data_IF_426116546293
#
_entry.id   IF_426116546293
#
_cell.length_a   1.000
_cell.length_b   1.000
_cell.length_c   1.000
_cell.angle_alpha   90.00
_cell.angle_beta   90.00
_cell.angle_gamma   90.00
#
_symmetry.space_group_name_H-M   'P 1'
#
loop_
_entity.id
_entity.type
_entity.pdbx_description
1 polymer ?
#
# COMPACT_ATOMS: atom_id res chain seq x y z
N UNK A 1 70.93 40.61 60.97
CA UNK A 1 69.62 41.15 61.75
C UNK A 1 68.92 41.71 60.17
N UNK A 2 68.08 40.91 60.33
CA UNK A 2 66.87 40.75 58.85
C UNK A 2 65.41 41.01 59.82
N UNK A 3 64.99 42.12 58.88
CA UNK A 3 63.43 42.08 59.47
C UNK A 3 62.33 41.90 58.66
N UNK A 4 61.99 40.78 59.36
CA UNK A 4 60.76 39.94 57.87
C UNK A 4 59.23 41.37 57.80
N UNK A 5 58.93 41.60 57.11
CA UNK A 5 57.58 42.90 56.66
C UNK A 5 56.72 41.81 56.32
N UNK A 6 55.50 41.48 56.77
CA UNK A 6 54.31 40.93 56.73
C UNK A 6 53.44 41.06 54.94
N UNK A 7 53.19 40.36 54.42
CA UNK A 7 51.93 40.71 53.13
C UNK A 7 50.67 40.01 53.44
N UNK A 8 49.98 41.41 54.44
CA UNK A 8 48.90 40.93 54.79
C UNK A 8 47.83 41.90 54.33
N UNK A 9 47.92 42.96 53.91
CA UNK A 9 47.36 44.28 53.21
C UNK A 9 47.24 44.75 52.02
N UNK A 10 47.25 43.80 51.03
CA UNK A 10 47.15 43.48 49.52
C UNK A 10 46.08 42.94 49.24
N UNK A 11 45.24 42.17 50.18
CA UNK A 11 43.50 41.61 49.58
C UNK A 11 42.68 41.75 49.82
N UNK A 12 42.16 43.45 49.70
CA UNK A 12 41.02 43.92 50.26
C UNK A 12 40.28 44.56 49.21
N UNK A 13 41.15 44.86 48.63
CA UNK A 13 40.49 46.08 47.13
C UNK A 13 40.49 45.12 45.96
N UNK A 14 39.25 44.46 46.17
CA UNK A 14 39.19 43.38 44.35
C UNK A 14 37.74 42.62 44.51
N UNK A 15 36.83 43.52 45.25
CA UNK A 15 35.52 42.77 45.06
C UNK A 15 34.22 44.33 44.87
N UNK A 16 34.91 44.56 43.94
CA UNK A 16 33.54 45.59 42.85
C UNK A 16 32.98 45.43 41.43
N UNK A 17 31.68 44.89 41.33
CA UNK A 17 31.17 44.56 40.31
C UNK A 17 31.57 44.00 39.40
N UNK A 18 30.83 42.63 38.93
CA UNK A 18 30.51 42.69 37.80
C UNK A 18 29.06 41.57 38.03
N UNK A 19 28.21 42.53 37.85
CA UNK A 19 26.69 41.50 37.36
C UNK A 19 26.59 42.11 36.02
N UNK A 20 27.27 40.90 35.09
CA UNK A 20 27.10 41.02 34.55
C UNK A 20 25.52 40.26 33.51
N UNK A 21 24.40 41.32 32.71
CA UNK A 21 23.41 40.70 32.66
C UNK A 21 23.99 39.24 31.60
N UNK A 22 22.85 38.08 33.09
CA UNK A 22 22.82 36.59 32.09
C UNK A 22 22.35 36.82 30.71
N UNK A 23 22.76 36.19 29.32
CA UNK A 23 22.31 36.51 28.49
C UNK A 23 21.08 35.70 28.35
N UNK A 24 19.62 36.46 28.21
CA UNK A 24 18.48 35.88 28.07
C UNK A 24 18.83 34.43 26.96
N UNK A 25 18.48 33.18 27.00
CA UNK A 25 18.32 32.28 26.13
C UNK A 25 17.81 32.96 24.89
N UNK A 26 18.95 32.84 23.69
CA UNK A 26 17.69 33.24 22.62
C UNK A 26 17.03 32.09 22.62
N UNK A 27 16.06 31.76 21.33
CA UNK A 27 14.74 30.68 21.56
C UNK A 27 15.55 30.66 20.33
N UNK A 28 16.13 29.26 20.85
CA UNK A 28 16.80 27.86 19.29
C UNK A 28 15.44 28.29 18.71
N UNK A 29 15.88 28.17 17.45
CA UNK A 29 14.36 27.93 16.28
C UNK A 29 13.91 26.76 15.99
N UNK A 30 12.90 26.19 16.48
CA UNK A 30 12.38 24.33 16.09
C UNK A 30 12.09 24.48 14.54
N UNK A 31 13.58 23.84 14.13
CA UNK A 31 13.76 23.12 12.82
C UNK A 31 12.47 22.60 12.59
N UNK A 32 11.84 21.91 13.73
CA UNK A 32 10.80 20.69 13.08
C UNK A 32 9.28 20.79 12.95
N UNK A 33 8.90 22.15 13.87
CA UNK A 33 8.12 22.80 13.33
C UNK A 33 7.83 23.91 12.20
N UNK A 34 9.56 24.04 11.91
CA UNK A 34 9.16 25.09 11.05
C UNK A 34 9.01 24.02 9.61
N UNK A 35 9.47 23.06 9.64
CA UNK A 35 9.62 22.20 8.51
C UNK A 35 7.88 21.78 8.07
N UNK A 36 7.30 21.16 9.11
CA UNK A 36 5.99 20.97 9.46
C UNK A 36 4.92 22.08 8.55
N UNK A 37 5.28 23.22 8.88
CA UNK A 37 4.33 24.40 8.39
C UNK A 37 4.55 24.78 7.09
N UNK A 38 5.71 24.39 6.26
CA UNK A 38 6.38 23.98 5.12
C UNK A 38 5.68 23.07 4.52
N UNK A 39 5.28 21.88 4.72
CA UNK A 39 4.99 21.06 4.18
C UNK A 39 3.94 20.90 4.38
N UNK A 40 2.64 21.47 4.67
CA UNK A 40 1.36 21.99 5.18
C UNK A 40 1.13 22.60 4.14
N UNK A 41 1.90 23.88 4.22
CA UNK A 41 1.54 25.12 2.88
C UNK A 41 1.21 24.30 1.44
N UNK A 42 2.53 23.52 1.33
CA UNK A 42 2.64 22.85 0.09
C UNK A 42 1.89 21.79 -0.31
N UNK A 43 1.34 21.31 0.60
CA UNK A 43 0.29 20.25 0.41
C UNK A 43 -1.12 20.88 0.03
N UNK A 44 -1.15 22.46 0.66
CA UNK A 44 -2.58 22.92 -0.18
C UNK A 44 -2.42 23.33 -1.10
N UNK A 45 -1.24 23.84 -1.70
CA UNK A 45 -1.34 24.35 -2.41
C UNK A 45 -1.54 23.43 -4.23
N UNK A 46 -1.07 22.00 -4.01
CA UNK A 46 -1.58 20.79 -5.00
C UNK A 46 -2.81 20.40 -4.58
N UNK A 47 -3.37 20.68 -3.98
CA UNK A 47 -5.03 20.41 -3.71
C UNK A 47 -5.78 22.02 -4.72
N UNK A 48 -4.91 22.40 -4.96
CA UNK A 48 -5.72 24.13 -6.23
C UNK A 48 -5.33 23.67 -7.33
N UNK A 49 -4.89 23.00 -7.40
CA UNK A 49 -4.61 22.51 -9.22
C UNK A 49 -4.75 21.40 -9.58
N UNK A 50 -6.01 20.68 -8.34
CA UNK A 50 -6.51 19.26 -9.24
C UNK A 50 -7.50 19.62 -10.65
N UNK A 51 -7.03 18.84 -11.71
CA UNK A 51 -7.85 18.71 -12.95
C UNK A 51 -9.40 18.53 -12.44
N UNK A 52 -10.60 19.90 -12.69
CA UNK A 52 -11.78 19.39 -12.46
C UNK A 52 -12.26 19.19 -13.58
N UNK A 53 -13.04 17.71 -12.80
CA UNK A 53 -12.82 16.34 -13.88
C UNK A 53 -14.70 17.07 -14.99
N UNK A 54 -14.43 17.26 -15.80
CA UNK A 54 -15.50 17.93 -16.86
C UNK A 54 -16.12 16.44 -17.30
N UNK A 55 -17.37 16.86 -16.71
CA UNK A 55 -18.71 15.83 -16.92
C UNK A 55 -18.59 15.49 -18.69
N UNK A 56 -18.29 13.83 -18.73
CA UNK A 56 -18.50 13.22 -19.68
C UNK A 56 -20.06 13.52 -19.68
N UNK A 57 -20.45 13.89 -21.42
CA UNK A 57 -21.79 14.16 -21.94
C UNK A 57 -22.22 12.91 -21.65
N UNK A 58 -23.77 12.70 -21.24
CA UNK A 58 -24.51 11.06 -21.16
C UNK A 58 -25.19 11.15 -22.83
N UNK A 59 -24.74 10.06 -23.30
CA UNK A 59 -25.35 9.56 -24.94
C UNK A 59 -26.35 8.88 -24.58
N UNK A 60 -27.73 9.87 -24.50
CA UNK A 60 -28.95 8.76 -24.48
C UNK A 60 -29.48 8.72 -25.48
N UNK A 61 -29.74 7.19 -25.88
CA UNK A 61 -29.64 6.24 -26.72
C UNK A 61 -30.94 6.65 -26.99
N UNK A 62 -31.51 7.21 -28.44
CA UNK A 62 -32.71 7.24 -29.07
C UNK A 62 -33.03 6.05 -29.16
N UNK A 63 -34.06 5.44 -28.87
CA UNK A 63 -34.90 3.85 -29.15
C UNK A 63 -35.16 4.26 -30.96
N UNK A 64 -34.53 3.37 -31.33
CA UNK A 64 -34.85 3.81 -33.09
C UNK A 64 -35.64 2.61 -33.22
N UNK A 65 -37.32 2.95 -34.14
CA UNK A 65 -38.48 2.11 -34.32
C UNK A 65 -38.33 1.33 -34.80
N UNK A 66 -38.29 -0.22 -34.37
CA UNK A 66 -38.06 -1.48 -34.95
C UNK A 66 -39.42 -1.57 -36.20
N UNK A 67 -39.01 -1.85 -37.60
CA UNK A 67 -39.68 -1.99 -38.49
C UNK A 67 -40.94 -3.25 -38.84
N UNK A 68 -41.96 -3.18 -38.54
CA UNK A 68 -42.97 -4.32 -38.37
C UNK A 68 -42.61 -4.83 -39.99
N UNK A 69 -42.29 -6.22 -39.65
CA UNK A 69 -42.34 -7.16 -40.86
C UNK A 69 -43.44 -7.85 -41.36
N UNK A 70 -44.06 -7.23 -42.55
CA UNK A 70 -45.37 -7.52 -43.29
C UNK A 70 -45.13 -9.16 -43.80
N UNK A 71 -45.89 -9.89 -42.76
CA UNK A 71 -45.63 -11.37 -43.38
C UNK A 71 -46.14 -11.94 -45.20
N UNK A 72 -45.27 -12.02 -45.86
CA UNK A 72 -45.68 -12.33 -47.08
C UNK A 72 -45.71 -13.85 -47.24
N UNK A 73 -47.22 -13.91 -47.82
CA UNK A 73 -47.78 -15.75 -48.03
C UNK A 73 -46.54 -16.56 -48.50
N UNK A 74 -46.08 -17.40 -48.16
CA UNK A 74 -45.00 -18.24 -48.93
C UNK A 74 -45.49 -19.21 -49.51
N UNK A 75 -44.95 -19.30 -51.21
CA UNK A 75 -45.41 -20.18 -51.75
C UNK A 75 -45.29 -21.72 -50.92
N UNK A 76 -46.34 -23.09 -51.33
CA UNK A 76 -46.37 -24.37 -50.63
C UNK A 76 -44.79 -25.13 -51.17
N UNK A 77 -44.06 -25.31 -50.43
CA UNK A 77 -42.95 -26.63 -50.62
C UNK A 77 -43.00 -27.46 -51.58
N UNK A 78 -42.49 -27.57 -52.78
CA UNK A 78 -43.07 -29.10 -53.52
C UNK A 78 -41.56 -29.85 -52.84
N UNK A 79 -41.77 -31.10 -52.66
CA UNK A 79 -41.32 -32.03 -51.90
C UNK A 79 -39.92 -32.29 -52.12
N UNK A 80 -38.47 -31.78 -51.82
CA UNK A 80 -37.41 -32.07 -52.11
C UNK A 80 -36.95 -33.13 -51.52
N UNK A 81 -36.46 -34.25 -52.03
CA UNK A 81 -35.70 -35.19 -52.17
C UNK A 81 -34.22 -34.89 -50.99
N UNK A 82 -34.50 -35.42 -50.07
CA UNK A 82 -33.72 -35.05 -48.63
C UNK A 82 -32.55 -36.08 -49.33
N UNK A 83 -31.07 -35.10 -49.16
CA UNK A 83 -30.03 -35.96 -49.61
C UNK A 83 -29.73 -35.89 -47.90
N UNK A 84 -29.14 -36.93 -47.75
CA UNK A 84 -28.14 -37.26 -46.05
C UNK A 84 -27.04 -37.12 -46.36
N UNK A 85 -26.64 -36.01 -45.43
CA UNK A 85 -25.13 -35.69 -45.68
C UNK A 85 -24.24 -36.57 -44.62
N UNK A 86 -23.60 -37.75 -44.85
CA UNK A 86 -22.68 -37.83 -44.14
C UNK A 86 -21.94 -37.26 -43.46
N UNK A 87 -22.08 -37.62 -42.11
CA UNK A 87 -20.98 -36.46 -40.53
C UNK A 87 -19.26 -36.49 -41.20
N UNK A 88 -19.21 -35.21 -41.74
CA UNK A 88 -17.82 -35.05 -41.74
C UNK A 88 -16.86 -34.92 -40.45
N UNK A 89 -15.94 -35.75 -40.14
CA UNK A 89 -15.48 -35.69 -38.90
C UNK A 89 -14.99 -34.50 -38.62
N UNK A 90 -15.51 -33.85 -37.28
CA UNK A 90 -14.79 -32.26 -37.14
C UNK A 90 -13.66 -32.54 -36.55
N UNK A 91 -12.91 -31.96 -37.26
CA UNK A 91 -11.57 -31.37 -36.77
C UNK A 91 -10.61 -31.21 -35.19
N UNK A 92 -10.27 -32.21 -34.97
CA UNK A 92 -10.48 -32.12 -32.93
C UNK A 92 -9.18 -30.64 -33.14
N UNK A 93 -9.56 -29.73 -32.06
CA UNK A 93 -8.91 -28.85 -32.26
C UNK A 93 -8.15 -29.28 -31.02
N UNK A 94 -6.49 -29.17 -31.73
CA UNK A 94 -5.54 -29.23 -31.12
C UNK A 94 -5.00 -28.12 -30.07
N UNK A 95 -4.59 -28.79 -28.72
CA UNK A 95 -4.90 -27.18 -27.91
C UNK A 95 -3.28 -26.83 -27.59
N UNK A 96 -3.36 -25.74 -28.38
CA UNK A 96 -1.93 -24.86 -28.32
C UNK A 96 -1.84 -24.93 -26.64
N UNK A 97 -0.45 -25.19 -26.54
CA UNK A 97 -0.10 -24.94 -24.91
C UNK A 97 0.17 -23.52 -24.56
N UNK A 98 -0.35 -22.99 -23.88
CA UNK A 98 0.35 -21.51 -23.43
C UNK A 98 1.40 -21.68 -22.77
N UNK A 99 2.33 -21.17 -23.01
CA UNK A 99 3.71 -20.81 -22.32
C UNK A 99 3.65 -20.46 -20.97
N UNK A 100 4.15 -21.26 -20.27
CA UNK A 100 4.25 -20.89 -18.66
C UNK A 100 5.01 -19.86 -18.56
N UNK A 101 4.28 -18.46 -18.20
CA UNK A 101 5.37 -17.73 -17.59
C UNK A 101 6.93 -18.45 -16.80
N UNK A 102 8.15 -18.02 -16.92
CA UNK A 102 9.52 -18.51 -16.34
C UNK A 102 9.02 -17.15 -15.03
N UNK A 103 9.61 -18.54 -14.22
CA UNK A 103 9.47 -17.51 -12.71
C UNK A 103 10.79 -17.44 -12.64
N UNK A 104 11.50 -16.12 -12.35
CA UNK A 104 12.37 -15.39 -11.77
C UNK A 104 13.19 -15.31 -10.81
N UNK A 105 11.95 -15.17 -9.70
CA UNK A 105 12.67 -15.48 -8.28
C UNK A 105 12.57 -16.69 -7.73
N UNK A 106 12.90 -16.86 -6.45
CA UNK A 106 12.40 -17.71 -5.65
C UNK A 106 10.86 -17.78 -5.13
N UNK A 107 10.22 -18.56 -4.28
CA UNK A 107 9.18 -17.74 -3.36
C UNK A 107 10.15 -17.04 -2.18
N UNK A 108 9.44 -16.08 -1.59
CA UNK A 108 10.08 -15.37 -1.04
C UNK A 108 9.33 -16.10 0.77
N UNK A 109 10.15 -16.03 1.37
CA UNK A 109 9.71 -16.50 3.22
C UNK A 109 9.53 -15.32 4.08
N UNK A 110 8.39 -15.53 4.72
CA UNK A 110 7.71 -14.60 5.84
C UNK A 110 8.41 -14.62 6.67
N UNK A 111 8.71 -13.53 7.67
CA UNK A 111 9.82 -13.69 8.76
C UNK A 111 8.30 -13.30 9.64
N UNK A 112 8.12 -12.07 10.01
CA UNK A 112 7.14 -11.45 11.07
C UNK A 112 6.33 -10.44 10.22
N UNK A 113 4.73 -10.74 11.05
CA UNK A 113 4.15 -11.96 12.14
C UNK A 113 4.70 -12.84 12.10
N UNK A 114 4.41 -14.29 12.77
CA UNK A 114 3.93 -15.30 12.86
C UNK A 114 2.95 -15.46 12.83
N UNK A 115 2.64 -17.03 12.01
CA UNK A 115 1.22 -17.08 11.98
C UNK A 115 0.08 -17.51 13.02
N UNK A 116 -0.61 -16.71 12.79
CA UNK A 116 -1.55 -16.64 13.42
C UNK A 116 -1.49 -15.49 15.06
N UNK A 117 -0.35 -14.76 14.89
CA UNK A 117 -0.11 -13.99 15.98
C UNK A 117 -0.75 -12.93 16.11
N UNK A 118 -1.07 -12.15 17.58
CA UNK A 118 -2.01 -10.75 17.48
C UNK A 118 -0.84 -9.69 17.68
N UNK A 119 -0.77 -9.19 17.17
CA UNK A 119 0.02 -7.77 17.23
C UNK A 119 -1.11 -6.84 17.76
N UNK A 120 -0.81 -5.96 18.69
CA UNK A 120 -1.58 -4.89 19.48
C UNK A 120 -0.56 -3.76 19.30
N UNK A 121 -1.24 -2.28 18.85
CA UNK A 121 -0.50 -1.03 18.62
C UNK A 121 -1.10 -0.79 17.35
N UNK A 122 0.04 0.45 17.75
CA UNK A 122 -0.47 1.28 16.26
C UNK A 122 0.28 1.03 14.94
N UNK A 123 1.10 0.13 14.94
CA UNK A 123 1.80 0.39 13.99
C UNK A 123 2.13 -1.61 13.93
N UNK A 124 1.94 -2.52 12.20
CA UNK A 124 1.73 -3.51 12.30
C UNK A 124 3.23 -3.62 11.77
N UNK A 125 4.37 -4.41 11.88
CA UNK A 125 5.46 -4.55 11.06
C UNK A 125 5.53 -5.97 10.30
N UNK A 126 5.42 -5.70 9.11
CA UNK A 126 6.02 -6.80 8.19
C UNK A 126 7.32 -7.41 7.82
N UNK A 127 7.57 -8.37 7.81
CA UNK A 127 9.09 -8.71 7.54
C UNK A 127 8.73 -10.03 6.74
N UNK A 128 10.03 -9.95 5.66
CA UNK A 128 10.57 -10.92 5.52
C UNK A 128 11.51 -11.17 4.70
N UNK A 129 12.07 -12.57 3.90
CA UNK A 129 13.33 -12.69 3.50
C UNK A 129 13.43 -11.92 2.11
N UNK A 130 14.67 -11.54 1.86
CA UNK A 130 14.72 -10.43 0.66
C UNK A 130 15.27 -11.70 -0.36
N UNK A 131 15.03 -11.21 -1.48
CA UNK A 131 16.21 -11.94 -2.49
C UNK A 131 16.56 -10.90 -3.22
N UNK A 132 17.90 -11.38 -4.23
CA UNK A 132 18.36 -10.19 -4.90
C UNK A 132 17.92 -9.80 -6.02
N UNK A 133 16.84 -8.82 -6.16
CA UNK A 133 16.62 -8.21 -7.63
C UNK A 133 17.09 -7.46 -8.79
N UNK A 134 17.80 -8.32 -9.57
CA UNK A 134 18.25 -8.17 -10.31
C UNK A 134 18.24 -7.50 -11.13
N UNK A 135 17.25 -6.91 -11.68
CA UNK A 135 16.40 -5.62 -12.72
C UNK A 135 16.30 -4.57 -11.85
N UNK A 136 16.21 -3.65 -13.04
CA UNK A 136 16.13 -2.54 -12.45
C UNK A 136 14.52 -2.53 -12.52
N UNK A 137 13.23 -1.93 -11.80
CA UNK A 137 12.11 -1.65 -11.47
C UNK A 137 11.51 -2.94 -11.26
N UNK A 138 11.85 -3.85 -11.19
CA UNK A 138 11.64 -5.28 -9.72
C UNK A 138 11.14 -4.78 -9.01
N UNK A 139 10.46 -4.91 -8.04
CA UNK A 139 9.99 -5.01 -6.13
C UNK A 139 9.43 -5.81 -5.92
N UNK A 140 9.09 -5.08 -4.42
CA UNK A 140 8.57 -6.39 -3.96
C UNK A 140 6.97 -5.57 -3.78
N UNK A 141 5.82 -6.64 -3.88
CA UNK A 141 4.46 -6.09 -3.84
C UNK A 141 3.77 -6.75 -2.65
N UNK A 142 3.24 -6.23 -2.13
CA UNK A 142 2.34 -7.25 -0.56
C UNK A 142 1.00 -6.64 -0.89
N UNK A 143 0.14 -7.74 -0.98
CA UNK A 143 -0.85 -8.19 -0.99
C UNK A 143 -1.45 -8.33 0.51
N UNK A 144 -2.66 -7.48 0.96
CA UNK A 144 -3.24 -8.11 2.30
C UNK A 144 -4.84 -7.89 1.81
N UNK A 145 -5.33 -9.19 2.37
CA UNK A 145 -6.51 -9.27 2.53
C UNK A 145 -7.10 -9.41 3.97
N UNK A 146 -8.50 -8.91 3.82
CA UNK A 146 -9.40 -8.92 5.20
C UNK A 146 -9.97 -10.29 5.25
N UNK A 147 -10.09 -11.26 6.63
CA UNK A 147 -10.80 -12.43 6.03
C UNK A 147 -12.40 -11.88 6.22
N UNK A 148 -13.11 -11.31 7.06
CA UNK A 148 -14.05 -10.89 7.14
C UNK A 148 -14.61 -10.78 5.77
N UNK A 149 -13.60 -10.14 4.96
CA UNK A 149 -14.24 -9.23 3.74
C UNK A 149 -13.48 -10.15 2.78
N UNK A 150 -14.31 -10.72 1.74
CA UNK A 150 -13.95 -11.41 0.24
C UNK A 150 -13.09 -10.72 -0.69
N UNK A 151 -13.85 -9.38 -0.83
CA UNK A 151 -13.88 -8.80 -1.88
C UNK A 151 -12.73 -7.36 -1.27
N UNK A 152 -12.69 -7.31 -0.23
CA UNK A 152 -11.38 -6.28 0.44
C UNK A 152 -9.57 -6.79 0.00
N UNK A 153 -9.36 -5.97 -0.38
CA UNK A 153 -7.46 -6.65 -1.25
C UNK A 153 -6.94 -5.17 -1.29
N UNK A 154 -5.61 -4.78 -0.85
CA UNK A 154 -5.04 -3.74 -0.40
C UNK A 154 -3.98 -4.02 -1.04
N UNK A 155 -3.00 -3.55 -2.29
CA UNK A 155 -1.53 -3.68 -2.76
C UNK A 155 -0.52 -2.83 -2.49
N UNK A 156 -0.08 -3.03 -1.51
CA UNK A 156 1.30 -2.16 -1.15
C UNK A 156 2.55 -1.91 -1.73
N UNK A 157 2.98 -1.14 -2.69
CA UNK A 157 4.50 -1.44 -3.03
C UNK A 157 5.57 -1.04 -1.82
N UNK A 158 6.10 -2.10 -1.86
CA UNK A 158 6.99 -2.11 -0.41
C UNK A 158 8.58 -1.86 -1.42
N UNK A 159 8.91 -1.35 -2.59
CA UNK A 159 10.14 -1.44 -3.04
C UNK A 159 11.54 -2.47 -3.09
N UNK A 160 12.16 -1.78 -2.92
CA UNK A 160 13.39 -2.70 -2.55
C UNK A 160 13.00 -3.26 -1.04
N UNK A 161 12.35 -2.85 -0.22
CA UNK A 161 12.70 -2.76 1.44
C UNK A 161 12.20 -4.90 1.27
N UNK A 162 12.68 -5.20 1.75
CA UNK A 162 12.42 -6.40 3.16
C UNK A 162 11.72 -6.77 4.22
N UNK A 163 11.21 -5.37 4.36
CA UNK A 163 10.52 -5.09 5.84
C UNK A 163 9.57 -3.66 5.50
N UNK A 164 8.19 -3.79 5.87
CA UNK A 164 7.07 -2.77 5.87
C UNK A 164 6.85 -2.56 7.41
N UNK A 165 6.50 -1.30 7.57
CA UNK A 165 5.54 -0.90 8.63
C UNK A 165 4.54 0.12 8.02
N UNK A 166 3.19 -0.56 8.78
CA UNK A 166 2.05 -0.27 8.28
C UNK A 166 1.84 0.44 9.93
N UNK A 167 1.43 1.34 9.72
CA UNK A 167 0.67 2.48 10.40
C UNK A 167 -0.87 2.44 10.78
N UNK A 168 -1.86 2.80 11.49
CA UNK A 168 -2.87 2.68 11.75
C UNK A 168 -3.92 3.53 10.42
N UNK A 169 -3.11 4.88 10.24
CA UNK A 169 -3.67 6.06 8.99
C UNK A 169 -3.37 5.01 7.52
N UNK A 170 -2.28 4.01 7.51
CA UNK A 170 -2.47 2.93 5.94
C UNK A 170 -4.14 2.89 5.46
N UNK A 171 -5.13 2.79 6.56
CA UNK A 171 -6.31 2.70 6.04
C UNK A 171 -6.81 0.84 6.11
N UNK A 172 -6.44 0.55 6.90
CA UNK A 172 -6.11 -1.20 7.22
C UNK A 172 -7.64 -1.40 7.70
N UNK A 173 -7.37 -0.36 8.82
CA UNK A 173 -8.19 -0.84 10.31
C UNK A 173 -7.38 -1.99 10.83
N UNK A 174 -8.59 -2.26 11.98
CA UNK A 174 -8.25 -3.84 13.23
C UNK A 174 -8.97 -4.65 12.42
N UNK A 175 -7.93 -5.64 12.64
CA UNK A 175 -8.91 -6.86 12.36
C UNK A 175 -8.05 -8.28 12.29
N UNK A 176 -8.59 -8.98 11.60
CA UNK A 176 -8.04 -10.54 10.74
C UNK A 176 -7.66 -9.98 9.91
N UNK A 177 -6.14 -10.38 9.17
CA UNK A 177 -5.62 -10.03 7.98
C UNK A 177 -5.11 -11.54 7.80
N UNK A 178 -5.35 -11.89 6.22
CA UNK A 178 -3.86 -12.63 5.75
C UNK A 178 -3.32 -11.96 4.66
N UNK A 179 -1.76 -12.06 4.54
CA UNK A 179 -0.79 -10.93 3.83
C UNK A 179 0.08 -12.02 3.34
N UNK A 180 0.22 -11.38 1.93
CA UNK A 180 1.74 -12.30 1.09
C UNK A 180 2.38 -11.29 0.59
N UNK A 181 3.77 -11.90 -0.09
CA UNK A 181 4.27 -10.89 -0.75
C UNK A 181 5.07 -12.04 -2.22
N UNK A 182 5.29 -10.67 -3.06
CA UNK A 182 5.98 -11.02 -4.45
C UNK A 182 6.57 -10.33 -5.35
N UNK A 183 7.10 -10.59 -5.61
CA UNK A 183 8.42 -9.58 -6.51
C UNK A 183 7.58 -9.66 -8.00
N UNK A 184 7.14 -8.44 -7.99
CA UNK A 184 6.69 -7.84 -9.23
C UNK A 184 7.56 -7.26 -10.45
N UNK A 185 7.64 -7.12 -12.03
CA UNK A 185 8.00 -6.40 -12.67
C UNK A 185 8.04 -4.80 -13.17
N UNK A 186 8.94 -4.42 -13.63
CA UNK A 186 8.12 -2.89 -14.04
C UNK A 186 6.96 -3.05 -14.96
N UNK A 187 6.30 -3.88 -15.47
CA UNK A 187 5.37 -3.89 -16.07
C UNK A 187 4.21 -4.23 -14.94
N UNK A 188 4.28 -4.67 -13.67
CA UNK A 188 3.11 -5.21 -12.96
C UNK A 188 2.72 -6.76 -13.33
N UNK A 189 3.78 -7.46 -13.52
CA UNK A 189 3.29 -8.53 -14.06
C UNK A 189 4.32 -9.52 -12.27
N UNK A 190 3.78 -10.33 -11.96
CA UNK A 190 4.09 -11.18 -11.08
C UNK A 190 5.25 -12.13 -11.31
N UNK A 191 6.53 -12.43 -11.08
CA UNK A 191 7.83 -12.67 -11.52
C UNK A 191 8.46 -13.47 -10.15
N UNK A 192 7.54 -13.71 -9.12
CA UNK A 192 7.61 -14.46 -7.84
C UNK A 192 6.63 -16.03 -8.59
N UNK A 193 6.86 -17.07 -7.79
CA UNK A 193 5.51 -18.09 -7.57
C UNK A 193 4.87 -17.59 -6.39
N UNK A 194 4.04 -17.81 -6.38
CA UNK A 194 2.94 -17.91 -4.77
C UNK A 194 3.66 -17.60 -3.70
N UNK A 195 3.89 -16.42 -2.86
CA UNK A 195 4.28 -16.86 -1.71
C UNK A 195 3.90 -17.74 -0.64
N UNK A 196 4.50 -17.20 0.30
CA UNK A 196 3.89 -18.00 1.71
C UNK A 196 2.59 -17.03 2.13
N UNK A 197 1.80 -17.69 2.47
CA UNK A 197 0.64 -16.48 3.38
C UNK A 197 0.56 -17.08 4.48
N UNK A 198 0.48 -15.52 5.06
CA UNK A 198 0.52 -15.34 6.77
C UNK A 198 -1.14 -14.68 7.41
N UNK A 199 -1.37 -15.74 8.03
CA UNK A 199 -2.84 -14.97 9.01
C UNK A 199 -2.25 -14.21 10.20
N UNK A 200 -2.85 -12.66 10.33
CA UNK A 200 -1.93 -11.84 11.21
C UNK A 200 -3.64 -11.77 12.03
N UNK A 201 -3.74 -10.91 13.46
CA UNK A 201 -5.09 -10.52 13.94
C UNK A 201 -3.80 -8.96 14.24
N UNK A 202 -4.18 -7.81 14.01
CA UNK A 202 -4.24 -6.53 14.56
C UNK A 202 -4.63 -6.05 15.08
N UNK A 203 -4.86 -5.52 16.49
CA UNK A 203 -5.84 -5.41 17.46
C UNK A 203 -5.48 -3.99 18.17
N UNK A 204 -6.77 -3.08 18.45
CA UNK A 204 -5.86 -1.77 19.20
C UNK A 204 -5.65 -2.32 20.76
N UNK A 205 -4.29 -1.63 21.55
CA UNK A 205 -4.23 -1.61 22.68
C UNK A 205 -5.11 -0.65 23.67
N UNK A 206 -5.49 -2.38 24.61
CA UNK A 206 -6.57 -1.94 25.33
C UNK A 206 -8.20 -2.61 25.11
N UNK A 207 -8.22 -2.76 23.84
CA UNK A 207 -9.33 -4.22 23.72
C UNK A 207 -8.67 -5.42 24.89
N UNK A 208 -8.96 -5.31 25.79
CA UNK A 208 -8.58 -6.37 26.49
C UNK A 208 -9.10 -8.02 26.12
N UNK A 209 -8.90 -8.55 25.06
CA UNK A 209 -9.08 -9.72 24.31
C UNK A 209 -10.45 -9.73 23.17
N UNK A 210 -11.25 -8.85 23.79
CA UNK A 210 -12.63 -8.99 22.89
C UNK A 210 -12.37 -8.65 21.53
N UNK A 211 -12.93 -9.66 20.41
CA UNK A 211 -13.03 -9.09 19.27
C UNK A 211 -14.25 -7.76 19.10
N UNK A 212 -14.10 -6.64 18.91
CA UNK A 212 -14.94 -5.38 19.10
C UNK A 212 -16.00 -5.60 18.07
N UNK A 213 -16.94 -6.16 18.86
CA UNK A 213 -18.13 -6.90 17.53
C UNK A 213 -19.25 -6.00 17.25
N UNK A 214 -18.50 -4.60 17.68
CA UNK A 214 -19.57 -3.47 17.71
C UNK A 214 -18.81 -2.23 16.69
N UNK A 215 -17.64 -2.65 15.65
CA UNK A 215 -17.03 -1.86 14.67
C UNK A 215 -17.62 -2.06 13.52
N UNK A 216 -18.47 -3.20 12.92
CA UNK A 216 -19.13 -3.33 11.81
C UNK A 216 -20.74 -2.34 12.01
N UNK A 217 -20.18 -1.31 11.97
CA UNK A 217 -21.68 0.15 11.26
C UNK A 217 -21.03 1.31 10.87
#
# INVERSE_FOLDING_TARGET
MIKIVSPITALVVLMVVSCSPTPTPTPTPDLNATATLVALRAFATQTANAPTSTATPTVTSSATASPTRTRTPLPSPTPTATITRTPTSAATATRTRTPTPAVRYPSIKLREPKQGQTIQGVALVLEWEGVALEREGDHYELAIKRQESATWEKRLDAGQQSKLQLNQDAGLGYGMFTWSIYVVDAKSQVVSPDGEKRNVNWGHRGSGGQPCAVCHK
#
